data_IF_685179286947
#
_entry.id   IF_685179286947
#
_cell.length_a   1.000
_cell.length_b   1.000
_cell.length_c   1.000
_cell.angle_alpha   90.00
_cell.angle_beta   90.00
_cell.angle_gamma   90.00
#
_symmetry.space_group_name_H-M   'P 1'
#
loop_
_entity.id
_entity.type
_entity.pdbx_description
1 polymer ?
#
# COMPACT_ATOMS: atom_id res chain seq x y z
N UNK A 1 -41.05 14.72 23.66
CA UNK A 1 -40.32 14.86 22.62
C UNK A 1 -38.83 15.15 23.57
N UNK A 2 -38.10 14.36 22.52
CA UNK A 2 -36.59 14.31 23.07
C UNK A 2 -35.71 14.75 21.90
N UNK A 3 -34.98 16.02 22.36
CA UNK A 3 -34.18 16.87 21.67
C UNK A 3 -32.75 15.42 21.45
N UNK A 4 -32.55 15.40 20.09
CA UNK A 4 -31.33 14.56 19.76
C UNK A 4 -30.31 15.80 19.46
N UNK A 5 -29.45 15.98 20.78
CA UNK A 5 -28.15 16.74 20.17
C UNK A 5 -27.28 16.35 19.28
N UNK A 6 -27.08 16.49 18.09
CA UNK A 6 -26.36 16.32 17.69
C UNK A 6 -24.59 16.54 17.70
N UNK A 7 -24.16 15.93 17.72
CA UNK A 7 -22.38 16.03 17.88
C UNK A 7 -21.91 16.73 16.71
N UNK A 8 -21.88 18.53 17.07
CA UNK A 8 -20.84 18.92 16.00
C UNK A 8 -19.67 19.13 15.92
N UNK A 9 -19.03 18.22 14.65
CA UNK A 9 -17.65 17.81 14.79
C UNK A 9 -17.06 19.50 14.25
N UNK A 10 -17.21 20.13 14.96
CA UNK A 10 -15.74 21.80 14.99
C UNK A 10 -14.68 21.30 14.29
N UNK A 11 -14.03 20.98 13.10
CA UNK A 11 -13.13 21.36 13.10
C UNK A 11 -12.04 23.06 12.73
N UNK A 12 -11.70 22.84 14.38
CA UNK A 12 -10.84 24.15 15.12
C UNK A 12 -9.94 24.20 13.48
N UNK A 13 -9.74 24.97 12.96
CA UNK A 13 -8.72 25.24 12.27
C UNK A 13 -7.52 25.97 12.78
N UNK A 14 -6.96 25.70 13.57
CA UNK A 14 -5.90 25.59 13.92
C UNK A 14 -4.64 26.58 13.10
N UNK A 15 -4.94 27.93 13.18
CA UNK A 15 -3.70 28.48 12.14
C UNK A 15 -2.46 28.55 13.06
N UNK A 16 -1.96 27.25 13.55
CA UNK A 16 -0.88 27.67 14.11
C UNK A 16 0.46 27.74 13.12
N UNK A 17 0.74 29.07 13.15
CA UNK A 17 2.11 29.36 12.63
C UNK A 17 3.39 28.91 12.84
N UNK A 18 3.77 27.33 12.60
CA UNK A 18 5.11 27.14 12.52
C UNK A 18 5.33 26.65 11.36
N UNK A 19 6.86 27.26 11.54
CA UNK A 19 8.03 27.19 10.40
C UNK A 19 7.98 26.16 9.96
N UNK A 20 7.24 26.31 8.88
CA UNK A 20 6.80 25.27 7.41
C UNK A 20 8.13 24.73 6.95
N UNK A 21 8.10 23.06 7.49
CA UNK A 21 8.44 22.17 7.06
C UNK A 21 8.32 21.65 5.67
N UNK A 22 9.16 21.35 5.01
CA UNK A 22 8.66 20.76 3.37
C UNK A 22 8.03 20.06 3.54
N UNK A 23 6.38 20.12 2.88
CA UNK A 23 5.89 19.41 2.04
C UNK A 23 6.46 17.73 1.77
N UNK A 24 6.18 17.10 2.60
CA UNK A 24 7.08 15.48 2.29
C UNK A 24 5.49 14.68 1.46
N UNK A 25 4.85 15.27 0.02
CA UNK A 25 4.32 13.88 -0.64
C UNK A 25 4.29 12.66 -0.03
N UNK A 26 3.48 11.93 0.14
CA UNK A 26 3.34 10.45 -0.06
C UNK A 26 3.79 9.65 -1.02
N UNK A 27 4.72 8.50 -1.24
CA UNK A 27 4.61 7.83 -2.42
C UNK A 27 3.81 7.06 -3.03
N UNK A 28 2.45 7.26 -2.16
CA UNK A 28 1.38 6.81 -2.93
C UNK A 28 0.41 7.83 -3.46
N UNK A 29 0.30 7.60 -4.78
CA UNK A 29 -0.79 8.71 -5.55
C UNK A 29 -2.34 7.71 -5.98
N UNK A 30 -2.88 8.74 -7.00
CA UNK A 30 -4.56 8.40 -6.50
C UNK A 30 -4.60 6.79 -7.62
N UNK A 31 -3.29 6.70 -8.55
CA UNK A 31 -3.76 5.80 -9.19
C UNK A 31 -3.54 4.48 -8.79
N UNK A 32 -2.09 4.73 -7.48
CA UNK A 32 -1.84 3.45 -6.78
C UNK A 32 -2.76 3.15 -6.02
N UNK A 33 -3.41 4.27 -5.09
CA UNK A 33 -3.93 4.00 -4.17
C UNK A 33 -5.55 3.61 -4.64
N UNK A 34 -5.89 3.56 -6.16
CA UNK A 34 -7.17 3.47 -6.27
C UNK A 34 -7.10 1.42 -6.57
N UNK A 35 -6.07 0.90 -7.52
CA UNK A 35 -5.75 -0.35 -7.49
C UNK A 35 -5.46 -1.15 -6.16
N UNK A 36 -5.15 -0.35 -5.00
CA UNK A 36 -4.93 -1.26 -3.70
C UNK A 36 -6.47 -1.38 -3.40
N UNK A 37 -7.02 -0.18 -3.01
CA UNK A 37 -8.36 -0.23 -3.02
C UNK A 37 -9.14 -1.36 -3.66
N UNK A 38 -9.15 -1.16 -5.07
CA UNK A 38 -9.70 -2.40 -5.77
C UNK A 38 -9.69 -3.86 -5.19
N UNK A 39 -7.92 -4.02 -5.02
CA UNK A 39 -7.92 -5.28 -4.97
C UNK A 39 -8.05 -5.98 -3.69
N UNK A 40 -8.07 -4.35 -2.54
CA UNK A 40 -8.85 -5.28 -0.92
C UNK A 40 -10.61 -5.16 -1.47
N UNK A 41 -11.24 -4.88 -1.86
CA UNK A 41 -12.57 -4.82 -2.21
C UNK A 41 -13.03 -6.64 -3.53
N UNK A 42 -11.70 -6.26 -4.07
CA UNK A 42 -11.89 -8.20 -4.39
C UNK A 42 -11.96 -9.24 -3.62
N UNK A 43 -11.27 -9.37 -2.18
CA UNK A 43 -10.80 -10.01 -1.02
C UNK A 43 -12.61 -9.78 -0.74
N UNK A 44 -13.19 -8.55 -0.43
CA UNK A 44 -14.43 -8.18 0.36
C UNK A 44 -15.35 -9.27 -0.58
N UNK A 45 -15.00 -9.63 -1.57
CA UNK A 45 -16.14 -10.35 -3.09
C UNK A 45 -15.75 -11.73 -3.18
N UNK A 46 -14.82 -11.95 -2.12
CA UNK A 46 -14.42 -13.98 -2.41
C UNK A 46 -13.59 -14.01 -4.04
N UNK A 47 -12.86 -13.10 -4.15
CA UNK A 47 -12.15 -12.72 -5.71
C UNK A 47 -10.82 -12.46 -5.43
N UNK A 48 -9.82 -13.65 -4.29
CA UNK A 48 -8.56 -13.45 -3.80
C UNK A 48 -7.43 -13.74 -5.30
N UNK A 49 -7.88 -14.36 -6.27
CA UNK A 49 -6.69 -14.29 -7.65
C UNK A 49 -7.20 -12.68 -7.94
N UNK A 50 -8.21 -12.38 -7.98
CA UNK A 50 -8.24 -10.83 -8.82
C UNK A 50 -7.39 -10.01 -8.00
N UNK A 51 -7.75 -10.27 -6.42
CA UNK A 51 -6.63 -9.43 -5.48
C UNK A 51 -5.42 -9.04 -5.46
N UNK A 52 -5.16 -10.36 -5.62
CA UNK A 52 -3.54 -11.03 -5.69
C UNK A 52 -3.36 -10.11 -6.96
N UNK A 53 -3.45 -9.94 -8.00
CA UNK A 53 -3.25 -9.70 -9.28
C UNK A 53 -3.09 -7.99 -9.11
N UNK A 54 -3.99 -7.67 -8.90
CA UNK A 54 -3.69 -5.62 -8.33
C UNK A 54 -2.52 -5.86 -7.03
N UNK A 55 -3.03 -6.23 -6.43
CA UNK A 55 -2.01 -6.03 -4.96
C UNK A 55 -0.59 -6.21 -5.47
N UNK A 56 -0.26 -7.37 -6.39
CA UNK A 56 1.36 -7.64 -6.81
C UNK A 56 1.44 -6.53 -8.28
N UNK A 57 0.73 -6.01 -8.52
CA UNK A 57 1.29 -4.91 -9.83
C UNK A 57 1.42 -3.32 -9.13
N UNK A 58 1.01 -3.38 -8.04
CA UNK A 58 0.62 -2.46 -6.99
C UNK A 58 2.20 -2.52 -6.28
N UNK A 59 2.72 -3.38 -5.82
CA UNK A 59 3.96 -3.77 -5.14
C UNK A 59 4.76 -3.57 -6.08
N UNK A 60 4.95 -4.09 -7.13
CA UNK A 60 5.65 -4.55 -8.38
C UNK A 60 5.98 -2.08 -8.79
N UNK A 61 5.25 -2.00 -9.17
CA UNK A 61 4.98 -0.22 -9.42
C UNK A 61 5.90 0.23 -8.19
N UNK A 62 5.37 0.17 -6.82
CA UNK A 62 5.41 0.92 -5.81
C UNK A 62 6.86 0.73 -5.24
N UNK A 63 7.16 -0.85 -5.70
CA UNK A 63 8.74 -1.52 -4.58
C UNK A 63 8.42 -1.16 -3.11
N UNK A 64 7.05 -0.74 -3.13
CA UNK A 64 7.04 -1.21 -1.21
C UNK A 64 7.14 -2.36 -0.48
N UNK A 65 6.96 -2.66 0.25
CA UNK A 65 7.41 -4.08 1.20
C UNK A 65 6.95 -4.75 1.83
N UNK A 66 5.40 -3.56 2.05
CA UNK A 66 4.50 -3.55 2.62
C UNK A 66 3.22 -4.39 1.56
N UNK A 67 3.48 -4.27 0.38
CA UNK A 67 2.56 -4.69 -0.54
C UNK A 67 3.26 -6.02 -1.37
N UNK A 68 3.81 -6.66 -1.12
CA UNK A 68 4.58 -7.27 -1.78
C UNK A 68 4.19 -8.64 -0.62
N UNK A 69 4.40 -8.21 0.94
CA UNK A 69 3.83 -9.03 2.15
C UNK A 69 2.31 -8.89 2.20
N UNK A 70 1.51 -7.97 1.86
CA UNK A 70 0.29 -8.58 1.66
C UNK A 70 -0.26 -9.60 0.25
N UNK A 71 0.27 -8.83 -1.04
CA UNK A 71 0.34 -10.27 -1.89
C UNK A 71 0.78 -11.66 -1.89
N UNK A 72 1.88 -11.84 -0.96
CA UNK A 72 1.69 -13.31 0.20
C UNK A 72 0.98 -13.41 0.79
N UNK A 73 0.25 -13.00 1.41
CA UNK A 73 -0.93 -13.59 2.47
C UNK A 73 -1.84 -13.12 1.86
N UNK A 74 -2.56 -12.97 0.65
CA UNK A 74 -3.39 -13.37 -0.41
C UNK A 74 -3.57 -14.66 -1.13
N UNK A 75 -1.79 -14.59 -1.46
CA UNK A 75 -1.87 -15.94 -2.11
C UNK A 75 -1.41 -17.25 -1.14
N UNK A 76 -1.18 -17.31 0.47
CA UNK A 76 -1.23 -18.21 1.32
C UNK A 76 -2.64 -18.66 1.48
N UNK A 77 -3.43 -17.19 1.81
CA UNK A 77 -5.06 -18.06 2.24
C UNK A 77 -5.71 -18.37 1.40
N UNK A 78 -5.33 -18.46 -0.39
CA UNK A 78 -6.07 -18.75 -1.45
C UNK A 78 -5.16 -20.48 -1.70
N UNK A 79 -4.44 -20.51 -0.88
CA UNK A 79 -3.99 -21.95 -0.90
C UNK A 79 -2.67 -22.32 -1.96
N UNK A 80 -2.13 -21.28 -2.59
CA UNK A 80 -1.67 -20.91 -4.02
C UNK A 80 0.23 -20.46 -3.64
N UNK A 81 0.70 -21.77 -3.33
CA UNK A 81 1.50 -21.67 -3.10
C UNK A 81 2.66 -21.48 -3.95
N UNK A 82 2.92 -21.57 -5.57
CA UNK A 82 3.54 -20.81 -6.58
C UNK A 82 3.36 -19.63 -6.47
N UNK A 83 1.71 -19.42 -6.42
CA UNK A 83 2.09 -17.62 -6.61
C UNK A 83 2.50 -17.13 -5.39
N UNK A 84 2.48 -17.71 -3.98
CA UNK A 84 3.73 -17.18 -2.91
C UNK A 84 5.30 -16.76 -3.62
N UNK A 85 5.96 -18.19 -4.01
CA UNK A 85 7.05 -17.95 -4.61
C UNK A 85 6.95 -17.27 -5.81
N UNK A 86 6.35 -17.00 -6.35
CA UNK A 86 6.41 -15.54 -7.32
C UNK A 86 6.69 -14.54 -7.08
N UNK A 87 5.73 -13.95 -5.73
CA UNK A 87 5.93 -12.70 -5.04
C UNK A 87 6.83 -12.81 -4.70
N UNK A 88 7.65 -13.59 -3.78
CA UNK A 88 9.10 -13.68 -3.07
C UNK A 88 9.77 -13.79 -4.13
N UNK A 89 9.90 -14.13 -4.64
CA UNK A 89 10.80 -13.89 -6.45
C UNK A 89 10.99 -12.14 -6.63
N UNK A 90 10.20 -11.91 -7.02
CA UNK A 90 9.57 -9.85 -7.41
C UNK A 90 9.92 -9.54 -6.19
N UNK A 91 9.70 -9.86 -4.83
CA UNK A 91 9.99 -8.98 -3.78
C UNK A 91 11.61 -8.90 -4.09
N UNK A 92 12.53 -9.86 -4.01
CA UNK A 92 13.74 -10.27 -3.71
C UNK A 92 14.68 -9.17 -4.85
N UNK A 93 13.86 -9.54 -6.19
CA UNK A 93 14.25 -8.41 -7.03
C UNK A 93 14.28 -7.51 -7.09
N UNK A 94 13.21 -6.82 -6.81
CA UNK A 94 12.93 -5.26 -6.06
C UNK A 94 13.95 -4.81 -5.16
N UNK A 95 14.10 -5.54 -4.19
CA UNK A 95 15.03 -4.74 -3.25
C UNK A 95 16.40 -4.94 -3.47
N UNK A 96 16.92 -5.98 -4.41
CA UNK A 96 18.07 -6.09 -4.93
C UNK A 96 18.38 -4.45 -6.10
N UNK A 97 17.24 -4.72 -6.99
CA UNK A 97 17.29 -3.15 -7.75
C UNK A 97 17.79 -1.56 -6.93
N UNK A 98 16.95 -1.67 -5.17
CA UNK A 98 16.75 -0.73 -4.44
C UNK A 98 18.39 -0.35 -3.88
N UNK A 99 19.23 -1.90 -3.83
CA UNK A 99 20.43 -1.76 -3.29
C UNK A 99 21.43 -1.56 -3.87
N UNK A 100 21.13 -1.54 -5.26
CA UNK A 100 22.08 -1.32 -6.24
C UNK A 100 22.06 0.22 -6.60
N UNK A 101 20.86 1.04 -6.12
CA UNK A 101 20.65 2.12 -6.31
C UNK A 101 21.53 3.05 -5.45
N UNK A 102 21.54 2.49 -4.45
CA UNK A 102 22.05 2.94 -2.96
C UNK A 102 23.45 2.64 -2.46
N UNK A 103 23.96 1.56 -3.41
CA UNK A 103 25.72 1.44 -2.90
C UNK A 103 26.31 1.87 -4.01
N UNK A 104 26.23 3.01 -4.66
CA UNK A 104 27.76 3.50 -5.72
C UNK A 104 28.64 3.65 -4.41
N UNK A 105 28.98 4.02 -3.36
CA UNK A 105 29.80 4.53 -2.55
C UNK A 105 30.69 4.06 -1.52
N UNK A 106 30.71 2.26 -1.72
CA UNK A 106 31.56 1.46 -0.67
C UNK A 106 33.08 2.05 -1.03
N UNK A 107 33.41 2.72 -0.98
CA UNK A 107 35.25 2.79 -0.68
C UNK A 107 35.89 2.21 0.31
#
# INVERSE_FOLDING_TARGET
MFAISLPVWAQDKTTDTTTEAPIVNSAMDGELFFKILLGELSLLDDKPRDAYALILDSAKKSKDERLFERAMGIALQARAGESALTVAKAWRAACLIRWMRYAPNLN
#
